data_IF_502662109559
#
_entry.id   IF_502662109559
#
_cell.length_a   1.000
_cell.length_b   1.000
_cell.length_c   1.000
_cell.angle_alpha   90.00
_cell.angle_beta   90.00
_cell.angle_gamma   90.00
#
_symmetry.space_group_name_H-M   'P 1'
#
loop_
_entity.id
_entity.type
_entity.pdbx_description
1 polymer ?
#
# COMPACT_ATOMS: atom_id res chain seq x y z
N UNK A 1 -5.28 0.81 -11.27
CA UNK A 1 -4.96 -0.36 -10.30
C UNK A 1 -5.91 -0.10 -9.73
N UNK A 2 -6.21 -1.09 -8.77
CA UNK A 2 -7.50 -0.98 -8.06
C UNK A 2 -7.31 -1.68 -6.24
N UNK A 3 -8.37 -1.32 -5.41
CA UNK A 3 -7.77 -1.98 -3.90
C UNK A 3 -7.41 -3.14 -4.30
N UNK A 4 -8.12 -4.23 -4.84
CA UNK A 4 -8.07 -5.49 -4.56
C UNK A 4 -6.00 -5.49 -4.98
N UNK A 5 -5.84 -4.93 -6.39
CA UNK A 5 -4.05 -4.99 -6.47
C UNK A 5 -3.64 -4.54 -5.26
N UNK A 6 -3.56 -3.73 -4.39
CA UNK A 6 -3.25 -3.52 -4.01
C UNK A 6 -3.20 -5.03 -2.16
N UNK A 7 -4.24 -5.00 -2.27
CA UNK A 7 -4.72 -6.10 -1.16
C UNK A 7 -3.86 -7.14 -1.05
N UNK A 8 -3.81 -7.94 -3.03
CA UNK A 8 -3.13 -9.18 -3.28
C UNK A 8 -1.73 -8.98 -3.43
N UNK A 9 -1.11 -7.44 -3.65
CA UNK A 9 -0.01 -7.55 -3.81
C UNK A 9 0.67 -7.32 -1.93
N UNK A 10 -0.27 -6.77 -1.23
CA UNK A 10 0.10 -7.03 0.42
C UNK A 10 0.37 -8.27 1.16
N UNK A 11 -1.40 -9.11 0.96
CA UNK A 11 -1.50 -10.23 1.79
C UNK A 11 -1.67 -11.29 0.71
N UNK A 12 -1.13 -11.28 -0.44
CA UNK A 12 -1.21 -11.78 -1.58
C UNK A 12 -2.32 -12.19 -1.73
N UNK A 13 -2.96 -12.93 -3.06
CA UNK A 13 -4.11 -12.94 -3.90
C UNK A 13 -4.44 -14.27 -2.88
N UNK A 14 -6.14 -14.17 -2.46
CA UNK A 14 -7.02 -15.37 -2.03
C UNK A 14 -7.15 -16.91 -2.02
N UNK A 15 -6.46 -16.70 -3.30
CA UNK A 15 -5.28 -18.28 -4.16
C UNK A 15 -4.08 -18.85 -3.59
N UNK A 16 -3.89 -17.81 -2.86
CA UNK A 16 -1.92 -18.27 -2.44
C UNK A 16 -1.98 -18.89 -1.09
N UNK A 17 -1.63 -20.16 -1.43
CA UNK A 17 -1.48 -20.48 0.50
C UNK A 17 -0.38 -19.70 1.33
N UNK A 18 0.17 -18.64 1.21
CA UNK A 18 0.45 -17.38 1.77
C UNK A 18 -1.13 -16.86 2.38
N UNK A 19 -1.58 -16.43 1.74
CA UNK A 19 -2.71 -15.22 1.75
C UNK A 19 -3.08 -15.28 3.31
N UNK A 20 -2.68 -13.99 3.70
CA UNK A 20 -2.98 -13.15 5.22
C UNK A 20 -2.08 -14.06 6.30
N UNK A 21 -0.82 -14.05 5.90
CA UNK A 21 0.15 -14.71 6.58
C UNK A 21 0.82 -13.23 6.90
N UNK A 22 1.64 -13.05 7.75
CA UNK A 22 2.50 -12.63 8.38
C UNK A 22 3.95 -12.63 7.28
N UNK A 23 3.99 -11.60 6.71
CA UNK A 23 5.51 -11.45 6.05
C UNK A 23 6.92 -10.73 6.08
N UNK A 24 7.93 -11.37 6.03
CA UNK A 24 8.72 -10.89 6.56
C UNK A 24 9.33 -9.30 5.94
N UNK A 25 9.19 -8.92 4.96
CA UNK A 25 8.84 -7.58 4.05
C UNK A 25 8.53 -6.72 4.86
N UNK A 26 7.22 -6.97 5.98
CA UNK A 26 6.53 -6.14 6.40
C UNK A 26 7.41 -5.29 7.83
N UNK A 27 8.26 -6.27 8.33
CA UNK A 27 9.06 -6.14 9.46
C UNK A 27 10.56 -5.89 9.05
N UNK A 28 11.11 -5.99 8.03
CA UNK A 28 12.62 -5.60 7.74
C UNK A 28 12.94 -4.79 6.79
N UNK A 29 14.15 -4.13 6.56
CA UNK A 29 14.08 -3.68 5.56
C UNK A 29 14.68 -4.56 4.08
N UNK A 30 14.02 -4.45 3.12
CA UNK A 30 13.87 -5.13 1.91
C UNK A 30 14.05 -4.22 0.83
N UNK A 31 14.66 -4.12 -0.12
CA UNK A 31 15.34 -2.84 -1.27
C UNK A 31 14.71 -3.65 -2.30
N UNK A 32 14.35 -4.77 -2.52
CA UNK A 32 13.47 -5.10 -4.02
C UNK A 32 11.94 -5.38 -3.49
N UNK A 33 11.62 -5.45 -2.34
CA UNK A 33 10.75 -5.22 -2.13
C UNK A 33 9.90 -3.53 -2.05
N UNK A 34 10.56 -2.78 -1.80
CA UNK A 34 10.60 -1.46 -2.16
C UNK A 34 10.55 -0.61 -3.25
N UNK A 35 11.37 -1.21 -3.97
CA UNK A 35 11.50 -1.38 -5.46
C UNK A 35 10.38 -1.31 -6.27
N UNK A 36 9.60 -2.60 -6.09
CA UNK A 36 8.45 -3.25 -6.18
C UNK A 36 7.38 -2.07 -6.06
N UNK A 37 7.64 -1.72 -4.99
CA UNK A 37 6.42 -0.81 -4.48
C UNK A 37 6.56 0.35 -5.21
N UNK A 38 7.67 0.74 -5.36
CA UNK A 38 7.73 2.09 -6.16
C UNK A 38 7.37 2.14 -7.66
N UNK A 39 7.91 1.28 -7.98
CA UNK A 39 7.65 1.01 -9.65
C UNK A 39 6.06 0.60 -9.82
N UNK A 40 5.69 -0.27 -9.13
CA UNK A 40 4.05 -0.80 -9.27
C UNK A 40 3.35 0.14 -9.04
N UNK A 41 3.20 0.70 -7.45
CA UNK A 41 1.87 1.90 -6.82
C UNK A 41 2.85 3.41 -6.67
N UNK A 42 3.76 4.01 -7.34
CA UNK A 42 4.23 5.06 -7.38
C UNK A 42 2.87 6.10 -7.61
N UNK A 43 2.12 5.60 -8.86
CA UNK A 43 1.40 6.83 -9.39
C UNK A 43 0.17 7.03 -8.64
N UNK A 44 -0.09 5.73 -7.52
CA UNK A 44 -1.47 5.32 -6.80
C UNK A 44 -1.13 6.03 -5.57
N UNK A 45 0.72 6.09 -4.54
CA UNK A 45 0.89 6.79 -4.05
C UNK A 45 0.53 8.31 -4.01
N UNK A 46 1.19 9.06 -5.37
CA UNK A 46 1.09 9.95 -5.64
C UNK A 46 -0.50 10.47 -5.25
N UNK A 47 -1.22 9.75 -6.17
CA UNK A 47 -2.57 10.18 -5.93
C UNK A 47 -3.18 10.25 -4.15
N UNK A 48 -3.02 9.20 -3.84
CA UNK A 48 -3.36 8.94 -2.55
C UNK A 48 -3.06 10.16 -1.49
N UNK A 49 -1.69 10.15 -1.65
CA UNK A 49 -1.12 11.75 -1.24
C UNK A 49 -1.82 12.94 -1.59
N UNK A 50 -2.52 12.83 -2.70
CA UNK A 50 -2.82 13.93 -2.76
C UNK A 50 -4.38 14.58 -2.77
N UNK A 51 -4.46 13.54 -1.55
CA UNK A 51 -6.30 13.53 -0.92
C UNK A 51 -7.45 12.32 -1.90
N UNK A 52 -6.64 11.69 -2.89
CA UNK A 52 -7.32 10.89 -4.14
C UNK A 52 -7.88 9.29 -2.98
N UNK A 53 -8.44 8.63 -3.75
CA UNK A 53 -9.02 7.40 -3.46
C UNK A 53 -9.82 7.66 -2.34
N UNK A 54 -10.75 8.30 -1.48
CA UNK A 54 -11.68 8.27 -0.74
C UNK A 54 -13.03 7.87 -1.49
N UNK A 55 -13.06 7.40 -3.21
CA UNK A 55 -13.98 6.74 -3.71
C UNK A 55 -14.03 5.25 -3.03
N UNK A 56 -13.13 4.61 -2.26
CA UNK A 56 -12.91 3.14 -2.37
C UNK A 56 -13.50 2.77 -0.82
N UNK A 57 -13.50 4.28 0.27
CA UNK A 57 -14.03 3.77 1.34
C UNK A 57 -15.83 3.59 1.57
N UNK A 58 -16.37 3.76 0.27
CA UNK A 58 -17.57 4.19 0.06
C UNK A 58 -18.11 2.80 -0.58
N UNK A 59 -17.21 2.64 -1.88
CA UNK A 59 -17.33 1.96 -2.81
C UNK A 59 -17.46 0.17 -2.46
N UNK A 60 -16.30 -0.16 -1.51
CA UNK A 60 -15.67 -1.02 -1.56
C UNK A 60 -15.80 -1.12 0.56
N UNK A 61 -15.68 -0.80 1.02
CA UNK A 61 -16.08 -0.21 2.62
C UNK A 61 -14.77 -0.84 3.32
N UNK A 62 -15.00 -1.66 4.22
CA UNK A 62 -13.76 -2.27 4.99
C UNK A 62 -12.61 -2.18 3.94
N UNK A 63 -12.89 -3.34 2.71
CA UNK A 63 -11.86 -3.94 2.28
C UNK A 63 -11.43 -2.64 1.09
N UNK A 64 -11.40 -1.82 1.11
CA UNK A 64 -11.14 0.08 0.46
C UNK A 64 -10.61 0.76 1.09
N UNK A 65 -10.90 0.67 2.37
CA UNK A 65 -10.40 1.58 3.56
C UNK A 65 -9.19 1.21 3.92
N UNK A 66 -8.81 -0.03 4.06
CA UNK A 66 -7.78 -1.40 4.14
C UNK A 66 -6.37 -0.71 3.10
N UNK A 67 -7.34 -0.99 2.08
CA UNK A 67 -6.29 -0.87 0.64
C UNK A 67 -5.62 0.88 0.70
N UNK A 68 -6.68 1.82 1.38
CA UNK A 68 -6.06 3.00 1.01
C UNK A 68 -5.57 3.23 2.77
N UNK A 69 -5.51 2.83 3.44
CA UNK A 69 -4.70 2.74 4.58
C UNK A 69 -3.13 2.43 4.59
N UNK A 70 -3.24 1.26 3.51
CA UNK A 70 -1.85 0.57 2.71
C UNK A 70 -1.17 1.02 2.17
N UNK A 71 -1.45 2.12 1.33
CA UNK A 71 -1.18 3.17 0.23
C UNK A 71 -1.01 4.43 1.10
N UNK A 72 -1.51 4.99 1.83
CA UNK A 72 -0.98 6.04 2.53
C UNK A 72 -0.17 5.83 3.42
N UNK A 73 -0.38 4.56 4.61
CA UNK A 73 0.75 4.62 5.83
C UNK A 73 2.28 3.63 5.31
N UNK A 74 1.73 2.20 4.53
CA UNK A 74 2.53 1.46 4.45
C UNK A 74 3.61 1.64 2.96
N UNK A 75 2.68 2.07 2.36
CA UNK A 75 3.56 2.37 0.93
C UNK A 75 4.46 3.40 0.49
N UNK A 76 4.07 4.50 1.18
CA UNK A 76 4.77 5.37 1.36
C UNK A 76 6.39 5.53 2.14
N UNK A 77 5.93 4.77 3.51
CA UNK A 77 7.09 4.37 4.16
C UNK A 77 7.79 3.32 3.51
N UNK A 78 7.84 2.46 2.47
CA UNK A 78 8.89 1.57 2.00
C UNK A 78 9.05 2.53 0.78
N UNK A 79 8.54 3.00 -0.54
CA UNK A 79 8.49 3.85 -1.21
C UNK A 79 9.59 5.10 -1.51
N UNK A 80 9.23 5.43 0.06
CA UNK A 80 10.33 6.62 0.10
C UNK A 80 10.95 6.60 1.58
N UNK A 81 11.65 5.86 1.86
CA UNK A 81 11.99 4.87 2.94
C UNK A 81 13.49 5.79 3.26
N UNK A 82 13.77 6.23 4.61
CA UNK A 82 14.92 6.86 5.18
C UNK A 82 14.67 8.34 4.46
N UNK A 83 14.03 9.24 4.61
CA UNK A 83 13.00 10.28 3.52
C UNK A 83 12.12 10.99 4.02
N UNK A 84 12.06 12.35 4.62
CA UNK A 84 10.54 12.76 4.86
C UNK A 84 9.23 12.42 3.81
N UNK A 85 9.29 12.06 2.69
CA UNK A 85 8.32 11.64 1.83
C UNK A 85 8.02 10.18 2.65
N UNK A 86 8.17 9.14 3.66
CA UNK A 86 7.78 8.18 4.20
C UNK A 86 6.46 8.42 5.39
N UNK A 87 6.24 9.63 5.37
CA UNK A 87 5.25 10.48 6.39
C UNK A 87 4.06 11.11 5.11
N UNK A 88 3.89 11.18 4.23
CA UNK A 88 3.31 11.97 3.59
C UNK A 88 2.01 11.67 3.63
N UNK A 89 1.30 10.52 3.79
CA UNK A 89 0.38 10.21 3.94
C UNK A 89 -0.23 10.46 5.43
N UNK A 90 0.35 10.50 6.49
CA UNK A 90 0.19 10.13 8.19
C UNK A 90 -1.24 11.10 8.29
N UNK A 91 -1.10 12.47 7.97
CA UNK A 91 -2.68 13.44 7.47
C UNK A 91 -3.91 12.73 7.48
N UNK A 92 -3.99 12.48 6.03
CA UNK A 92 -4.99 11.70 5.58
C UNK A 92 -5.91 10.54 5.74
#
# INVERSE_FOLDING_TARGET
MTHQDVLDFWFLPRSDAGYGKARPEWFRKDAAFDTAIRERFGALIAQAVAGGLREWDIDHGAEGTLARILVLDQFTRNAHRDTPGAFAGDAL
#
